data_IF_787023977087
#
_entry.id   IF_787023977087
#
_cell.length_a   1.000
_cell.length_b   1.000
_cell.length_c   1.000
_cell.angle_alpha   90.00
_cell.angle_beta   90.00
_cell.angle_gamma   90.00
#
_symmetry.space_group_name_H-M   'P 1'
#
loop_
_entity.id
_entity.type
_entity.pdbx_description
1 polymer ?
#
# COMPACT_ATOMS: atom_id res chain seq x y z
N UNK A 1 26.07 11.55 2.20
CA UNK A 1 25.20 11.92 1.30
C UNK A 1 23.17 11.69 1.79
N UNK A 2 23.22 10.23 1.64
CA UNK A 2 21.76 9.48 2.56
C UNK A 2 21.28 10.56 3.50
N UNK A 3 22.22 10.26 4.30
CA UNK A 3 21.85 11.18 5.96
C UNK A 3 21.69 12.88 5.61
N UNK A 4 22.71 13.08 5.01
CA UNK A 4 22.26 14.40 5.20
C UNK A 4 20.86 15.28 4.30
N UNK A 5 20.44 14.22 3.27
CA UNK A 5 19.38 14.48 2.50
C UNK A 5 18.45 14.39 3.57
N UNK A 6 18.14 12.98 4.44
CA UNK A 6 17.05 12.94 5.16
C UNK A 6 17.09 13.92 6.26
N UNK A 7 18.31 14.72 6.47
CA UNK A 7 18.76 15.57 7.46
C UNK A 7 17.51 16.80 7.11
N UNK A 8 18.09 17.60 5.71
CA UNK A 8 17.65 18.06 5.05
C UNK A 8 16.28 18.77 4.80
N UNK A 9 15.60 17.05 4.80
CA UNK A 9 14.41 17.25 4.51
C UNK A 9 13.44 17.19 5.95
N UNK A 10 14.33 16.62 7.09
CA UNK A 10 13.85 16.85 8.52
C UNK A 10 13.48 18.22 8.61
N UNK A 11 14.00 19.06 8.31
CA UNK A 11 14.02 20.62 8.95
C UNK A 11 12.39 20.68 8.38
N UNK A 12 11.41 20.40 7.23
CA UNK A 12 10.03 20.63 6.78
C UNK A 12 10.04 22.19 6.14
N UNK A 13 11.33 22.73 5.78
CA UNK A 13 11.01 24.15 5.28
C UNK A 13 10.36 23.08 3.79
N UNK A 14 9.41 24.05 2.87
CA UNK A 14 8.67 24.05 1.69
C UNK A 14 9.44 23.45 0.39
N UNK A 15 10.55 24.27 0.64
CA UNK A 15 11.97 23.95 -0.51
C UNK A 15 12.48 22.85 -0.42
N UNK A 16 12.91 22.33 1.04
CA UNK A 16 13.39 20.88 0.79
C UNK A 16 12.12 19.81 0.60
N UNK A 17 10.98 20.08 0.95
CA UNK A 17 9.70 19.01 0.62
C UNK A 17 9.75 18.75 -0.76
N UNK A 18 9.73 19.81 -1.86
CA UNK A 18 9.23 19.50 -3.08
C UNK A 18 10.99 19.51 -3.76
N UNK A 19 12.34 19.96 -3.55
CA UNK A 19 13.24 19.14 -4.34
C UNK A 19 14.16 18.05 -4.19
N UNK A 20 13.75 17.69 -2.62
CA UNK A 20 14.91 16.53 -2.16
C UNK A 20 14.32 15.09 -2.74
N UNK A 21 12.97 15.12 -2.48
CA UNK A 21 12.34 13.63 -3.45
C UNK A 21 12.67 13.44 -4.94
N UNK A 22 12.17 14.92 -5.43
CA UNK A 22 13.03 14.81 -7.01
C UNK A 22 14.44 14.45 -7.14
N UNK A 23 15.20 14.88 -6.03
CA UNK A 23 16.83 15.08 -6.37
C UNK A 23 16.83 13.20 -6.01
N UNK A 24 16.61 12.84 -4.84
CA UNK A 24 16.43 11.64 -4.67
C UNK A 24 15.91 10.40 -5.81
N UNK A 25 14.78 10.93 -6.78
CA UNK A 25 14.23 10.07 -7.98
C UNK A 25 15.39 10.42 -8.93
N UNK A 26 16.54 11.12 -8.95
CA UNK A 26 17.44 11.17 -10.12
C UNK A 26 18.56 10.67 -9.33
N UNK A 27 19.37 10.43 -8.07
CA UNK A 27 20.21 9.94 -7.66
C UNK A 27 19.74 8.45 -7.76
N UNK A 28 19.02 7.89 -7.32
CA UNK A 28 18.65 6.62 -7.40
C UNK A 28 17.51 5.68 -8.46
N UNK A 29 18.51 6.14 -10.04
CA UNK A 29 17.23 6.08 -11.02
C UNK A 29 17.89 4.79 -11.47
N UNK A 30 19.19 4.32 -11.31
CA UNK A 30 19.83 3.02 -11.30
C UNK A 30 19.54 1.82 -10.60
N UNK A 31 19.84 2.46 -9.38
CA UNK A 31 19.54 1.61 -8.29
C UNK A 31 18.14 1.95 -7.66
N UNK A 32 16.96 2.05 -7.79
CA UNK A 32 15.69 2.19 -7.42
C UNK A 32 15.08 1.56 -5.90
N UNK A 33 15.91 0.44 -5.46
CA UNK A 33 15.50 -0.37 -4.50
C UNK A 33 16.29 -0.24 -3.61
N UNK A 34 15.83 0.11 -2.46
CA UNK A 34 16.42 -0.17 -1.46
C UNK A 34 15.61 -0.75 0.28
N UNK A 35 16.83 -1.97 0.68
CA UNK A 35 15.71 -2.03 1.99
C UNK A 35 16.50 -1.50 3.29
N UNK A 36 15.53 -0.61 3.44
CA UNK A 36 16.02 -0.27 5.12
C UNK A 36 14.88 -0.70 6.27
N UNK A 37 15.45 -0.54 7.65
CA UNK A 37 15.32 -0.49 8.51
C UNK A 37 13.82 0.50 9.38
N UNK A 38 13.11 -0.06 9.47
CA UNK A 38 11.92 0.90 10.57
C UNK A 38 11.96 0.15 12.15
N UNK A 39 11.21 1.29 12.46
CA UNK A 39 10.79 0.60 14.68
C UNK A 39 10.51 -0.48 14.43
N UNK A 40 9.72 -0.77 13.43
CA UNK A 40 8.81 -2.26 13.30
C UNK A 40 9.08 -2.94 11.78
N UNK A 41 10.10 -3.11 11.70
CA UNK A 41 10.31 -4.42 10.63
C UNK A 41 11.62 -3.64 9.40
N UNK A 42 11.55 -4.75 8.72
CA UNK A 42 12.70 -4.34 7.33
C UNK A 42 11.71 -4.27 6.19
N UNK A 43 11.92 -3.22 5.36
CA UNK A 43 10.58 -2.94 3.90
C UNK A 43 11.68 -2.68 3.01
N UNK A 44 11.54 -3.08 1.88
CA UNK A 44 12.21 -3.24 0.11
C UNK A 44 11.18 -2.18 0.07
N UNK A 45 11.69 -0.86 -0.72
CA UNK A 45 10.99 0.14 -0.91
C UNK A 45 11.65 0.63 -2.76
N UNK A 46 10.90 0.87 -3.70
CA UNK A 46 11.00 1.33 -4.92
C UNK A 46 11.12 2.98 -4.81
N UNK A 47 12.14 3.44 -4.78
CA UNK A 47 12.72 4.85 -4.80
C UNK A 47 11.75 5.45 -6.13
N UNK A 48 11.57 5.01 -6.82
CA UNK A 48 10.85 5.64 -7.99
C UNK A 48 9.11 5.76 -7.67
N UNK A 49 8.78 5.26 -6.77
CA UNK A 49 7.05 5.73 -6.08
C UNK A 49 7.72 7.30 -5.04
N UNK A 50 6.28 7.60 -4.96
CA UNK A 50 6.20 8.47 -4.18
C UNK A 50 6.24 8.29 -2.40
N UNK A 51 5.49 7.64 -2.36
CA UNK A 51 4.76 6.88 -1.46
C UNK A 51 6.13 6.14 -0.31
N UNK A 52 6.97 5.42 -1.04
CA UNK A 52 8.36 4.60 -0.71
C UNK A 52 9.24 5.85 -0.10
N UNK A 53 9.33 6.86 -1.33
CA UNK A 53 10.21 7.80 -0.94
C UNK A 53 10.01 8.54 0.41
N UNK A 54 8.42 9.01 1.07
CA UNK A 54 8.45 9.63 1.69
C UNK A 54 8.74 8.18 3.09
N UNK A 55 8.10 7.10 3.27
CA UNK A 55 8.69 6.28 3.97
C UNK A 55 10.72 6.24 4.22
N UNK A 56 11.05 6.33 2.82
CA UNK A 56 12.69 6.31 2.76
C UNK A 56 13.24 7.57 3.82
N UNK A 57 12.35 8.77 3.38
CA UNK A 57 13.03 10.00 3.82
C UNK A 57 12.48 9.76 5.91
N UNK A 58 11.40 9.87 6.05
CA UNK A 58 11.02 10.00 7.83
C UNK A 58 10.70 8.82 8.04
N UNK A 59 10.97 7.98 7.78
CA UNK A 59 10.67 6.30 8.61
C UNK A 59 9.31 6.24 8.72
N UNK A 60 8.58 6.83 8.31
CA UNK A 60 7.27 6.60 8.57
C UNK A 60 6.32 7.10 7.36
N UNK A 61 4.84 6.54 7.07
CA UNK A 61 4.00 7.14 6.38
C UNK A 61 2.57 7.12 7.26
N UNK A 62 2.09 8.04 7.01
CA UNK A 62 1.02 8.18 8.17
C UNK A 62 1.07 8.12 9.15
N UNK A 63 1.85 8.30 10.22
CA UNK A 63 2.47 7.89 11.06
C UNK A 63 1.72 8.39 12.62
N UNK A 64 0.69 9.43 12.41
CA UNK A 64 -0.61 9.87 13.07
C UNK A 64 -1.41 8.71 13.16
N UNK A 65 -1.97 8.23 11.60
CA UNK A 65 -2.97 7.47 11.86
C UNK A 65 -2.86 6.04 12.06
N UNK A 66 -1.48 5.54 11.57
CA UNK A 66 -1.09 4.57 12.66
C UNK A 66 -0.84 4.29 14.06
N UNK A 67 -0.67 5.61 14.43
CA UNK A 67 -0.81 5.59 16.17
C UNK A 67 -1.83 5.52 16.70
N UNK A 68 -3.08 5.70 15.79
CA UNK A 68 -4.17 6.24 16.23
C UNK A 68 -4.73 4.67 16.15
N UNK A 69 -4.99 4.21 14.94
CA UNK A 69 -5.34 2.65 14.58
C UNK A 69 -4.92 1.45 15.50
N UNK A 70 -3.39 1.72 16.34
CA UNK A 70 -2.33 0.87 16.69
C UNK A 70 -3.03 1.22 18.58
N UNK A 71 -3.58 2.49 18.88
CA UNK A 71 -4.30 2.29 20.18
C UNK A 71 -5.92 2.07 20.23
N UNK A 72 -6.45 1.79 19.22
CA UNK A 72 -7.90 1.42 18.99
C UNK A 72 -7.71 -0.13 18.80
N UNK A 73 -6.35 -0.70 18.46
CA UNK A 73 -6.44 -1.97 18.39
C UNK A 73 -5.95 -2.92 19.79
N UNK A 74 -5.06 -2.03 20.69
CA UNK A 74 -4.59 -2.16 21.82
C UNK A 74 -5.90 -2.49 22.58
N UNK A 75 -6.41 -1.09 22.61
CA UNK A 75 -8.23 -0.98 23.85
C UNK A 75 -8.90 -1.98 23.53
N UNK A 76 -8.99 -2.49 22.41
CA UNK A 76 -10.37 -3.60 21.95
C UNK A 76 -9.82 -4.83 21.98
N UNK A 77 -8.13 -5.54 21.88
CA UNK A 77 -7.96 -6.54 21.48
C UNK A 77 -8.12 -7.11 20.52
N UNK A 78 -7.79 -6.11 19.42
CA UNK A 78 -8.13 -6.98 18.01
C UNK A 78 -7.62 -7.45 17.83
N UNK A 79 -7.78 -9.05 17.17
CA UNK A 79 -7.19 -10.17 16.89
C UNK A 79 -7.01 -10.51 15.19
N UNK A 80 -7.82 -9.84 14.77
CA UNK A 80 -7.26 -9.93 12.99
C UNK A 80 -7.78 -8.83 12.47
N UNK A 81 -6.95 -8.75 11.65
CA UNK A 81 -6.06 -7.08 10.50
C UNK A 81 -6.37 -7.82 9.15
N UNK A 82 -7.53 -7.01 8.80
CA UNK A 82 -7.56 -7.28 6.70
C UNK A 82 -6.34 -5.57 6.93
N UNK A 83 -6.00 -6.17 5.61
CA UNK A 83 -5.37 -4.95 4.67
C UNK A 83 -5.81 -4.78 3.67
N UNK A 84 -7.02 -4.27 3.01
CA UNK A 84 -7.42 -4.09 1.93
C UNK A 84 -6.97 -3.15 0.91
N UNK A 85 -6.21 -3.62 -0.09
CA UNK A 85 -5.32 -2.56 -0.77
C UNK A 85 -4.02 -2.30 0.27
N UNK A 86 -3.05 -3.69 0.04
CA UNK A 86 -2.28 -3.46 1.18
C UNK A 86 -1.03 -3.06 0.02
N UNK A 87 -0.89 -2.86 -0.83
CA UNK A 87 0.15 -2.53 -1.64
C UNK A 87 1.72 -3.12 -1.58
N UNK A 88 2.64 -2.29 -0.95
CA UNK A 88 3.82 -3.25 -0.84
C UNK A 88 3.97 -3.75 0.89
N UNK A 89 2.80 -3.68 1.69
CA UNK A 89 2.47 -4.51 2.69
C UNK A 89 2.84 -3.27 3.89
N UNK A 90 2.94 -2.25 3.78
CA UNK A 90 3.34 -1.36 4.98
C UNK A 90 2.52 -1.28 6.34
N UNK A 91 1.14 -1.16 5.85
CA UNK A 91 0.02 -1.96 7.43
C UNK A 91 0.46 -3.11 7.89
N UNK A 92 0.27 -3.88 7.03
CA UNK A 92 0.85 -5.28 7.50
C UNK A 92 1.91 -5.40 8.21
N UNK A 93 3.12 -4.88 7.75
CA UNK A 93 4.17 -4.87 8.76
C UNK A 93 4.39 -4.22 9.94
N UNK A 94 3.68 -3.31 9.69
CA UNK A 94 3.24 -2.39 11.17
C UNK A 94 2.50 -3.06 12.11
N UNK A 95 1.21 -3.47 11.90
CA UNK A 95 0.45 -4.10 12.78
C UNK A 95 0.77 -5.91 12.73
N UNK A 96 1.94 -6.28 12.46
CA UNK A 96 2.26 -7.49 12.47
C UNK A 96 2.12 -8.15 14.11
N UNK A 97 2.21 -7.18 14.88
CA UNK A 97 2.37 -8.03 16.21
C UNK A 97 0.63 -8.76 16.39
N UNK A 98 -0.72 -7.95 15.99
CA UNK A 98 -1.82 -8.44 15.48
C UNK A 98 -1.98 -10.07 14.77
N UNK A 99 -2.50 -10.81 15.55
CA UNK A 99 -2.46 -12.63 15.73
C UNK A 99 -2.89 -13.06 14.46
N UNK A 100 -3.55 -12.45 13.64
CA UNK A 100 -3.96 -12.88 12.39
C UNK A 100 -3.94 -11.89 11.62
N UNK A 101 -3.69 -11.81 10.08
CA UNK A 101 -3.30 -10.78 9.20
C UNK A 101 -3.70 -11.76 7.78
N UNK A 102 -4.33 -10.91 7.06
CA UNK A 102 -5.20 -10.95 5.90
C UNK A 102 -4.89 -9.84 5.04
N UNK A 103 -4.07 -9.61 4.19
CA UNK A 103 -3.42 -8.54 3.17
C UNK A 103 -4.30 -9.36 1.70
N UNK A 104 -5.11 -8.30 1.32
CA UNK A 104 -5.42 -8.10 -0.19
C UNK A 104 -4.47 -7.07 -0.92
N UNK A 105 -4.43 -7.39 -2.34
CA UNK A 105 -3.56 -6.75 -3.33
C UNK A 105 -3.45 -7.54 -4.86
N UNK A 106 -4.66 -6.79 -5.33
CA UNK A 106 -4.78 -7.10 -6.74
C UNK A 106 -3.46 -7.26 -7.66
N UNK A 107 -3.37 -5.90 -7.61
CA UNK A 107 -1.96 -5.27 -8.76
C UNK A 107 -0.76 -6.67 -8.31
N UNK A 108 -0.17 -7.28 -9.47
CA UNK A 108 0.83 -8.29 -9.27
C UNK A 108 1.96 -7.84 -8.57
N UNK A 109 2.57 -6.56 -9.29
CA UNK A 109 3.51 -6.20 -8.30
C UNK A 109 4.12 -5.58 -7.51
N UNK A 110 3.17 -4.92 -7.01
CA UNK A 110 3.24 -4.45 -5.46
C UNK A 110 2.61 -6.10 -4.94
N UNK A 111 2.14 -6.50 -4.86
CA UNK A 111 2.05 -8.15 -4.35
C UNK A 111 3.21 -9.14 -4.18
N UNK A 112 3.52 -9.31 -5.31
CA UNK A 112 5.26 -9.74 -5.28
C UNK A 112 6.29 -8.67 -4.18
N UNK A 113 5.96 -7.48 -4.43
CA UNK A 113 6.91 -6.80 -3.52
C UNK A 113 6.47 -7.34 -1.64
N UNK A 114 4.86 -6.87 -1.53
CA UNK A 114 4.40 -7.24 -0.16
C UNK A 114 4.89 -8.37 0.06
N UNK A 115 5.41 -9.53 -0.48
CA UNK A 115 5.19 -11.06 -0.62
C UNK A 115 6.69 -11.02 -0.06
N UNK A 116 7.37 -10.19 -0.66
CA UNK A 116 8.79 -9.91 -0.40
C UNK A 116 8.99 -9.53 1.35
N UNK A 117 8.56 -8.54 1.38
CA UNK A 117 8.31 -7.80 3.03
C UNK A 117 8.41 -8.15 3.67
N UNK A 118 6.84 -9.69 3.53
CA UNK A 118 6.57 -10.59 4.65
C UNK A 118 7.61 -11.65 4.72
N UNK A 119 8.64 -11.96 3.88
CA UNK A 119 9.51 -13.27 3.61
C UNK A 119 10.93 -12.80 4.44
N UNK A 120 10.92 -10.82 4.12
CA UNK A 120 12.28 -10.23 4.76
C UNK A 120 12.29 -10.36 6.52
N UNK A 121 10.84 -10.33 6.72
CA UNK A 121 10.64 -10.25 8.45
C UNK A 121 10.19 -11.26 8.77
N UNK A 122 10.09 -12.55 8.42
CA UNK A 122 9.56 -13.87 8.92
C UNK A 122 8.17 -13.89 9.02
N UNK A 123 7.54 -12.85 8.36
CA UNK A 123 5.77 -12.85 8.83
C UNK A 123 4.88 -13.87 8.39
N UNK A 124 4.33 -14.81 8.93
CA UNK A 124 3.13 -15.43 8.61
C UNK A 124 1.98 -14.96 8.76
N UNK A 125 1.75 -14.23 7.03
CA UNK A 125 0.13 -13.53 6.62
C UNK A 125 -0.18 -13.63 5.67
N UNK A 126 -1.67 -14.24 5.54
CA UNK A 126 -2.46 -14.96 4.68
C UNK A 126 -2.51 -13.59 3.40
N UNK A 127 -1.67 -13.83 2.23
CA UNK A 127 -1.59 -12.92 1.31
C UNK A 127 -2.61 -13.60 0.34
N UNK A 128 -3.57 -12.82 -0.55
CA UNK A 128 -4.24 -12.80 -1.89
C UNK A 128 -3.86 -11.77 -2.85
N UNK A 129 -3.43 -12.19 -3.85
CA UNK A 129 -3.47 -11.67 -4.94
C UNK A 129 -4.68 -11.58 -5.90
N UNK A 130 -5.92 -11.05 -5.03
CA UNK A 130 -7.02 -10.78 -6.08
C UNK A 130 -7.57 -9.12 -5.05
N UNK A 131 -7.90 -8.36 -5.87
CA UNK A 131 -9.39 -7.51 -4.84
C UNK A 131 -10.65 -7.56 -4.66
N UNK A 132 -10.85 -7.12 -3.67
CA UNK A 132 -12.23 -7.52 -2.81
C UNK A 132 -13.10 -5.76 -3.19
N UNK A 133 -14.47 -6.61 -3.85
CA UNK A 133 -15.88 -6.14 -4.08
C UNK A 133 -16.79 -6.82 -4.10
N UNK A 134 -17.97 -6.44 -3.77
CA UNK A 134 -19.48 -7.00 -4.04
C UNK A 134 -20.00 -7.93 -4.48
N UNK A 135 -19.18 -8.55 -5.84
CA UNK A 135 -19.18 -9.65 -6.31
C UNK A 135 -18.07 -10.36 -7.24
N UNK A 136 -18.11 -11.76 -7.24
CA UNK A 136 -16.99 -12.63 -7.69
C UNK A 136 -17.01 -11.61 -9.30
N UNK A 137 -15.81 -11.54 -9.61
CA UNK A 137 -15.59 -11.13 -11.42
C UNK A 137 -14.37 -10.73 -11.96
N UNK A 138 -13.92 -10.77 -13.35
CA UNK A 138 -12.35 -10.15 -13.12
C UNK A 138 -12.98 -9.03 -13.67
N UNK A 139 -11.84 -7.67 -13.58
CA UNK A 139 -12.01 -6.47 -13.90
C UNK A 139 -10.42 -6.01 -14.40
N UNK A 140 -10.53 -5.02 -14.53
CA UNK A 140 -9.04 -3.95 -15.10
C UNK A 140 -8.54 -2.73 -14.46
N UNK A 141 -7.42 -2.97 -13.66
CA UNK A 141 -6.61 -1.68 -13.03
C UNK A 141 -6.06 -1.21 -13.41
N UNK A 142 -6.09 -0.13 -13.48
CA UNK A 142 -5.64 1.35 -14.40
C UNK A 142 -4.75 1.84 -13.90
N UNK A 143 -3.74 2.26 -14.12
CA UNK A 143 -2.91 3.23 -13.57
C UNK A 143 -1.75 4.14 -14.57
N UNK A 144 -1.25 4.80 -13.96
CA UNK A 144 -0.62 6.08 -15.39
C UNK A 144 0.72 6.00 -15.03
N UNK A 145 1.38 5.73 -15.84
CA UNK A 145 3.18 5.92 -15.82
C UNK A 145 3.83 4.36 -14.98
N UNK A 146 4.73 3.65 -15.13
CA UNK A 146 5.05 2.92 -14.10
C UNK A 146 5.95 2.85 -13.26
N UNK A 147 5.75 4.52 -13.03
CA UNK A 147 6.71 5.00 -11.75
C UNK A 147 5.34 5.26 -10.65
N UNK A 148 3.86 5.49 -10.89
CA UNK A 148 2.76 5.77 -9.96
C UNK A 148 1.77 4.65 -9.63
N UNK A 149 2.39 3.58 -9.28
CA UNK A 149 1.75 2.36 -8.89
C UNK A 149 0.64 2.74 -7.71
N UNK A 150 0.94 3.34 -6.78
CA UNK A 150 0.34 3.80 -5.50
C UNK A 150 -0.88 4.38 -6.00
N UNK A 151 -1.47 4.56 -6.79
CA UNK A 151 -2.65 5.41 -7.57
C UNK A 151 -3.27 4.71 -8.22
N UNK A 152 -3.39 3.49 -8.39
CA UNK A 152 -3.50 2.27 -9.08
C UNK A 152 -5.15 2.00 -8.88
N UNK A 153 -6.26 2.65 -9.53
CA UNK A 153 -7.67 2.55 -9.52
C UNK A 153 -8.22 1.39 -10.34
N UNK A 154 -9.61 0.88 -10.27
CA UNK A 154 -10.04 0.16 -10.74
C UNK A 154 -11.38 1.62 -11.27
N UNK A 155 -11.21 1.73 -12.77
CA UNK A 155 -11.55 3.19 -13.16
C UNK A 155 -13.07 2.00 -14.12
N UNK A 156 -14.58 2.64 -14.41
CA UNK A 156 -15.47 2.57 -15.08
C UNK A 156 -14.85 2.82 -16.58
N UNK A 157 -15.25 2.12 -17.63
CA UNK A 157 -14.81 2.51 -18.81
C UNK A 157 -15.67 3.92 -19.52
N UNK A 158 -16.75 4.22 -18.76
CA UNK A 158 -17.44 6.00 -19.13
C UNK A 158 -17.03 6.67 -17.67
N UNK A 159 -15.75 6.30 -16.62
CA UNK A 159 -15.55 7.66 -15.59
C UNK A 159 -14.80 8.80 -16.75
N UNK A 160 -15.34 9.96 -16.52
CA UNK A 160 -14.90 11.19 -16.59
C UNK A 160 -13.63 11.44 -16.59
N UNK A 161 -13.24 10.82 -15.23
CA UNK A 161 -11.69 11.03 -14.74
C UNK A 161 -10.52 10.28 -15.77
N UNK A 162 -10.86 9.72 -16.86
CA UNK A 162 -9.94 8.77 -17.56
C UNK A 162 -9.78 10.02 -19.15
N UNK A 163 -10.84 11.01 -19.07
CA UNK A 163 -10.51 12.20 -20.10
C UNK A 163 -9.07 13.04 -19.78
N UNK A 164 -8.87 12.84 -18.49
CA UNK A 164 -8.13 13.74 -18.03
C UNK A 164 -6.90 12.82 -18.18
N UNK A 165 -6.62 11.94 -18.66
CA UNK A 165 -5.13 10.67 -18.92
C UNK A 165 -5.01 10.98 -20.35
N UNK A 166 -4.14 11.03 -20.65
CA UNK A 166 -3.29 10.46 -22.20
C UNK A 166 -3.24 9.14 -22.45
N UNK A 167 -4.09 8.79 -22.99
CA UNK A 167 -4.12 7.05 -23.23
C UNK A 167 -3.50 6.65 -23.32
N UNK A 168 -2.27 6.77 -24.56
CA UNK A 168 -1.06 6.56 -24.42
C UNK A 168 0.23 6.15 -22.72
N UNK A 169 -0.44 6.90 -22.32
CA UNK A 169 0.46 6.32 -20.62
C UNK A 169 -0.42 5.56 -20.05
N UNK A 170 -1.33 5.57 -19.93
CA UNK A 170 -2.85 4.10 -19.45
C UNK A 170 -1.93 2.85 -19.86
N UNK A 171 -1.84 1.92 -18.44
CA UNK A 171 -1.28 0.81 -18.25
C UNK A 171 -2.41 0.09 -17.38
N UNK A 172 -3.17 -1.07 -18.09
CA UNK A 172 -4.12 -1.87 -17.53
C UNK A 172 -3.56 -3.16 -17.74
N UNK A 173 -4.11 -3.58 -16.19
CA UNK A 173 -3.79 -4.92 -15.78
C UNK A 173 -4.95 -5.52 -15.18
N UNK A 174 -5.14 -6.86 -15.75
CA UNK A 174 -6.57 -7.79 -15.55
C UNK A 174 -5.94 -8.05 -13.54
N UNK A 175 -7.07 -8.29 -13.13
CA UNK A 175 -6.67 -8.23 -11.96
C UNK A 175 -8.82 -9.34 -11.73
N UNK A 176 -8.25 -10.31 -10.85
CA UNK A 176 -9.28 -10.66 -10.11
C UNK A 176 -10.22 -10.14 -9.25
N UNK A 177 -11.58 -9.81 -8.94
CA UNK A 177 -12.23 -9.33 -7.75
C UNK A 177 -12.85 -10.01 -7.15
N UNK A 178 -12.96 -10.43 -5.73
CA UNK A 178 -13.91 -11.49 -5.06
C UNK A 178 -14.56 -10.58 -3.98
N UNK A 179 -15.51 -11.33 -3.79
CA UNK A 179 -16.64 -10.77 -2.16
C UNK A 179 -15.92 -11.59 -1.13
N UNK A 180 -15.85 -10.92 0.01
CA UNK A 180 -14.98 -11.15 1.18
C UNK A 180 -15.55 -12.23 2.03
N UNK A 181 -16.99 -12.02 1.88
CA UNK A 181 -17.94 -13.28 2.81
C UNK A 181 -17.77 -14.62 2.02
N UNK A 182 -17.38 -14.49 0.45
CA UNK A 182 -17.36 -15.84 -0.34
C UNK A 182 -15.56 -16.05 0.42
N UNK A 183 -14.99 -15.47 0.50
CA UNK A 183 -13.16 -15.91 0.66
C UNK A 183 -12.97 -16.82 2.16
N UNK A 184 -13.37 -15.74 3.48
CA UNK A 184 -13.49 -15.45 4.57
C UNK A 184 -14.78 -15.82 5.18
N UNK A 185 -14.89 -17.05 6.28
CA UNK A 185 -15.61 -17.07 7.41
C UNK A 185 -14.76 -16.50 8.74
N UNK A 186 -15.16 -15.62 9.45
CA UNK A 186 -14.06 -15.51 10.61
C UNK A 186 -15.42 -15.28 11.89
N UNK A 187 -15.65 -15.84 12.38
CA UNK A 187 -16.76 -16.10 13.77
C UNK A 187 -16.03 -15.11 14.92
N UNK A 188 -16.57 -14.64 15.75
CA UNK A 188 -16.51 -14.10 17.59
C UNK A 188 -15.11 -13.94 17.44
N UNK A 189 -14.42 -13.24 16.33
CA UNK A 189 -13.19 -12.17 16.73
C UNK A 189 -13.37 -10.18 16.72
N UNK A 190 -12.54 -9.71 16.97
CA UNK A 190 -12.01 -8.40 16.59
C UNK A 190 -11.31 -8.27 15.85
N UNK A 191 -12.20 -7.38 14.91
CA UNK A 191 -11.36 -6.89 13.29
C UNK A 191 -11.19 -5.89 13.55
N UNK A 192 -9.94 -5.41 12.77
CA UNK A 192 -9.73 -4.06 12.16
C UNK A 192 -9.85 -4.39 10.80
N UNK A 193 -10.51 -3.71 9.90
CA UNK A 193 -10.27 -3.74 8.47
C UNK A 193 -9.54 -2.21 8.08
N UNK A 194 -8.22 -2.08 7.50
CA UNK A 194 -7.89 -1.06 6.88
C UNK A 194 -8.67 -1.14 5.50
N UNK A 195 -9.24 0.08 4.63
CA UNK A 195 -9.69 -0.08 3.26
C UNK A 195 -8.97 1.43 2.48
N UNK A 196 -7.97 0.69 1.66
CA UNK A 196 -7.67 1.92 0.53
C UNK A 196 -7.49 1.22 -0.73
N UNK A 197 -9.02 1.37 -1.31
CA UNK A 197 -8.56 0.49 -2.93
C UNK A 197 -8.82 1.79 -3.84
N UNK A 198 -8.57 3.11 -4.06
CA UNK A 198 -8.93 3.82 -4.63
C UNK A 198 -10.26 3.69 -5.54
N UNK A 199 -11.40 4.14 -5.07
CA UNK A 199 -12.57 4.50 -5.32
C UNK A 199 -13.25 3.50 -5.40
N UNK A 200 -13.36 2.44 -5.25
CA UNK A 200 -13.79 1.40 -4.59
C UNK A 200 -14.51 0.61 -3.50
N UNK A 201 -13.77 1.56 -2.56
CA UNK A 201 -14.50 1.76 -1.00
C UNK A 201 -16.01 0.94 -0.74
N UNK A 202 -16.48 1.34 -1.63
CA UNK A 202 -17.84 1.07 -1.64
C UNK A 202 -18.50 -0.09 -1.85
N UNK A 203 -17.83 -0.65 -2.73
CA UNK A 203 -18.27 -1.89 -3.14
C UNK A 203 -17.25 -3.00 -2.11
N UNK A 204 -16.26 -2.70 -1.92
CA UNK A 204 -15.46 -3.54 -0.63
C UNK A 204 -16.37 -3.42 0.32
N UNK A 205 -17.18 -2.51 1.08
CA UNK A 205 -17.93 -2.84 2.14
C UNK A 205 -19.74 -3.37 1.86
N UNK A 206 -19.50 -3.60 1.24
CA UNK A 206 -21.12 -4.21 -0.09
C UNK A 206 -20.68 -5.39 0.35
N UNK A 207 -19.59 -5.82 0.36
CA UNK A 207 -19.34 -7.21 -0.11
C UNK A 207 -18.71 -8.45 1.09
#
# INVERSE_FOLDING_TARGET
MHQFLKFLYSLKFPLFKRLIPSLIKRIFFLNKTQIIKLSFGKIKLDLLQAIDREIYLNGFYEKEQLNFLNKICNKNKVSHFFDIGANIGYYSLFFREIGNIYAFEPNKKNFLNLKENCLLNNLNIKLYNFGLSNSNYDSEIWYTNKDKMGGSAIFDQNDPELKKYNPKNIIKEKVSLKKLDDVLKINNSKILIKIDVERHEKKVLEG
#
